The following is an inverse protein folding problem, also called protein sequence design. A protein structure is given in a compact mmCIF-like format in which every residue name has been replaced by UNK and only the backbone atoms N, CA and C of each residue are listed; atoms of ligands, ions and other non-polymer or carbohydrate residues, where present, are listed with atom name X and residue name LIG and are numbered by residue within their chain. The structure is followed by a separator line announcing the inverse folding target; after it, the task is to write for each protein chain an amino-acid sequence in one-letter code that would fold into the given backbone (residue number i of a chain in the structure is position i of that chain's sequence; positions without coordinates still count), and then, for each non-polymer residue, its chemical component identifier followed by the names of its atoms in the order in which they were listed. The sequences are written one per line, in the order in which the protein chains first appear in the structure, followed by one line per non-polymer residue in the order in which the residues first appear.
data_IF_294476440147
#
_entry.id   IF_294476440147
#
_cell.length_a   1.000
_cell.length_b   1.000
_cell.length_c   1.000
_cell.angle_alpha   90.00
_cell.angle_beta   90.00
_cell.angle_gamma   90.00
#
_symmetry.space_group_name_H-M   'P 1'
#
loop_
_entity.id
_entity.type
_entity.pdbx_description
1 polymer ?
#
# COMPACT_ATOMS: atom_id res chain seq x y z
N UNK A 1 -29.26 56.77 -58.64
CA UNK A 1 -28.34 55.06 -58.81
C UNK A 1 -28.74 55.00 -57.47
N UNK A 2 -28.70 53.68 -57.27
CA UNK A 2 -29.38 53.44 -55.42
C UNK A 2 -28.16 52.35 -55.72
N UNK A 3 -27.10 52.87 -54.64
CA UNK A 3 -26.11 51.58 -54.47
C UNK A 3 -26.28 50.62 -53.77
N UNK A 4 -26.33 49.27 -53.96
CA UNK A 4 -27.31 48.43 -52.88
C UNK A 4 -25.76 48.03 -52.43
N UNK A 5 -25.64 47.69 -51.05
CA UNK A 5 -24.63 47.35 -49.98
C UNK A 5 -25.23 45.89 -50.03
N UNK A 6 -24.12 44.67 -50.21
CA UNK A 6 -24.10 43.18 -50.41
C UNK A 6 -23.49 43.21 -48.89
N UNK A 7 -23.59 43.09 -47.96
CA UNK A 7 -23.08 42.72 -46.70
C UNK A 7 -23.30 41.33 -46.25
N UNK A 8 -21.84 40.27 -46.74
CA UNK A 8 -21.72 39.38 -46.58
C UNK A 8 -21.53 39.23 -45.39
N UNK A 9 -22.24 38.20 -44.09
CA UNK A 9 -22.10 37.46 -43.47
C UNK A 9 -21.47 36.57 -43.39
N UNK A 10 -20.05 36.13 -43.23
CA UNK A 10 -19.32 34.95 -43.15
C UNK A 10 -19.75 34.48 -41.65
N UNK A 11 -20.92 33.45 -41.48
CA UNK A 11 -21.00 32.69 -40.19
C UNK A 11 -19.78 31.80 -40.23
N UNK A 12 -18.48 31.90 -39.50
CA UNK A 12 -17.70 31.16 -38.71
C UNK A 12 -18.68 30.10 -37.55
N UNK A 13 -19.36 29.00 -38.46
CA UNK A 13 -19.33 27.72 -37.31
C UNK A 13 -18.10 27.85 -36.51
N UNK A 14 -18.43 28.12 -35.42
CA UNK A 14 -17.36 27.28 -34.34
C UNK A 14 -17.90 25.73 -33.75
N UNK A 15 -17.73 24.76 -34.80
CA UNK A 15 -17.80 23.41 -34.22
C UNK A 15 -17.28 23.28 -33.52
N UNK A 16 -17.94 23.27 -32.10
CA UNK A 16 -17.97 22.43 -30.68
C UNK A 16 -17.49 21.21 -31.17
N UNK A 17 -16.13 20.80 -31.29
CA UNK A 17 -15.55 19.77 -30.83
C UNK A 17 -15.89 19.05 -29.75
N UNK A 18 -16.70 18.17 -29.93
CA UNK A 18 -17.17 17.28 -28.27
C UNK A 18 -15.93 15.94 -28.25
N UNK A 19 -15.72 16.25 -27.12
CA UNK A 19 -15.00 14.93 -26.66
C UNK A 19 -15.42 13.66 -27.05
N UNK A 20 -14.55 12.65 -27.57
CA UNK A 20 -14.47 11.18 -27.60
C UNK A 20 -15.01 10.71 -26.86
N UNK A 21 -15.39 9.51 -26.92
CA UNK A 21 -16.12 8.44 -25.85
C UNK A 21 -15.34 7.19 -25.80
N UNK A 22 -14.69 6.91 -24.73
CA UNK A 22 -14.24 5.65 -25.04
C UNK A 22 -15.14 4.78 -23.87
N UNK A 23 -16.09 4.02 -23.64
CA UNK A 23 -16.67 2.92 -23.06
C UNK A 23 -15.63 2.37 -22.36
N UNK A 24 -15.89 1.54 -21.16
CA UNK A 24 -15.05 0.32 -19.91
C UNK A 24 -16.90 0.02 -19.57
N UNK A 25 -16.55 -1.12 -18.98
CA UNK A 25 -17.56 -1.98 -18.07
C UNK A 25 -16.34 -3.41 -17.85
N UNK A 26 -16.51 -3.41 -16.18
CA UNK A 26 -16.66 -4.73 -15.67
C UNK A 26 -17.04 -6.25 -16.04
N UNK A 27 -17.53 -6.16 -17.29
CA UNK A 27 -18.38 -7.44 -18.65
C UNK A 27 -18.11 -7.24 -19.56
N UNK A 28 -17.22 -6.09 -20.05
CA UNK A 28 -16.56 -5.39 -21.59
C UNK A 28 -15.85 -6.83 -21.95
N UNK A 29 -15.22 -6.59 -22.92
CA UNK A 29 -13.83 -7.17 -23.34
C UNK A 29 -12.55 -6.55 -23.56
N UNK A 30 -11.91 -6.34 -23.79
CA UNK A 30 -10.55 -5.51 -24.41
C UNK A 30 -10.47 -5.77 -26.03
N UNK A 31 -11.06 -6.84 -26.50
CA UNK A 31 -10.81 -6.84 -27.94
C UNK A 31 -12.06 -5.71 -28.42
N UNK A 32 -12.86 -5.11 -27.71
CA UNK A 32 -14.16 -4.30 -28.22
C UNK A 32 -13.51 -3.25 -28.22
N UNK A 33 -14.26 -2.40 -29.50
CA UNK A 33 -13.87 -1.27 -29.86
C UNK A 33 -13.84 -0.08 -29.22
N UNK A 34 -14.72 -0.03 -27.63
CA UNK A 34 -14.95 0.76 -26.96
C UNK A 34 -15.94 1.75 -27.06
N UNK A 35 -17.09 1.59 -27.96
CA UNK A 35 -18.04 2.11 -27.75
C UNK A 35 -19.34 1.97 -26.63
N UNK A 36 -20.27 2.21 -26.47
CA UNK A 36 -21.34 1.66 -25.60
C UNK A 36 -21.86 0.54 -25.18
N UNK A 37 -22.06 0.17 -26.52
CA UNK A 37 -22.89 -0.97 -26.93
C UNK A 37 -21.42 -2.08 -26.99
N UNK A 38 -20.34 -1.80 -27.10
CA UNK A 38 -19.60 -2.71 -27.15
C UNK A 38 -17.88 -2.49 -26.04
N UNK A 39 -18.21 -2.40 -24.84
CA UNK A 39 -17.12 -1.84 -24.17
C UNK A 39 -16.16 -2.36 -23.83
N UNK A 40 -14.91 -1.96 -23.35
CA UNK A 40 -13.38 -2.46 -23.22
C UNK A 40 -13.88 -2.81 -21.63
N UNK A 41 -12.77 -3.58 -20.96
CA UNK A 41 -12.89 -4.48 -19.55
C UNK A 41 -12.08 -3.37 -18.80
N UNK A 42 -11.28 -3.07 -19.55
CA UNK A 42 -9.84 -2.88 -18.67
C UNK A 42 -9.89 -0.84 -19.16
N UNK A 43 -9.64 -0.07 -17.87
CA UNK A 43 -8.35 1.06 -18.11
C UNK A 43 -7.43 1.27 -18.34
N UNK A 44 -6.53 0.33 -19.06
CA UNK A 44 -5.47 0.02 -19.92
C UNK A 44 -5.57 0.04 -20.92
N UNK A 45 -7.32 -0.51 -20.87
CA UNK A 45 -7.05 -1.05 -23.03
C UNK A 45 -7.61 0.27 -23.20
N UNK A 46 -8.58 0.90 -22.44
CA UNK A 46 -9.12 2.10 -22.95
C UNK A 46 -7.85 3.45 -23.28
N UNK A 47 -6.62 3.36 -22.40
CA UNK A 47 -5.82 4.55 -22.67
C UNK A 47 -5.10 4.08 -23.88
N UNK A 48 -5.07 3.02 -24.03
CA UNK A 48 -4.07 2.61 -25.28
C UNK A 48 -4.93 3.31 -26.02
N UNK A 49 -6.26 3.21 -26.14
CA UNK A 49 -7.10 3.47 -27.53
C UNK A 49 -7.17 4.86 -27.76
N UNK A 50 -7.20 5.69 -26.39
CA UNK A 50 -7.06 7.53 -26.11
C UNK A 50 -5.43 7.52 -27.08
N UNK A 51 -4.67 6.97 -26.70
CA UNK A 51 -3.02 7.20 -27.21
C UNK A 51 -3.05 6.73 -28.76
N UNK A 52 -4.04 6.23 -29.20
CA UNK A 52 -4.02 5.59 -30.82
C UNK A 52 -4.54 6.98 -31.47
N UNK A 53 -5.58 7.39 -30.58
CA UNK A 53 -6.65 8.95 -31.38
C UNK A 53 -5.44 9.54 -31.70
N UNK A 54 -5.01 9.78 -30.35
CA UNK A 54 -3.98 11.39 -30.44
C UNK A 54 -2.87 11.23 -31.26
N UNK A 55 -2.00 9.61 -31.30
CA UNK A 55 -0.83 9.51 -32.18
C UNK A 55 -1.38 9.91 -33.91
N UNK A 56 -2.81 9.35 -34.03
CA UNK A 56 -2.65 9.63 -35.43
C UNK A 56 -3.76 10.59 -35.45
N UNK A 57 -3.96 11.53 -34.87
CA UNK A 57 -4.68 12.99 -34.90
C UNK A 57 -6.40 12.73 -35.33
N UNK A 58 -6.36 11.62 -34.82
CA UNK A 58 -8.41 11.06 -35.21
C UNK A 58 -9.53 12.40 -34.17
N UNK A 59 -10.19 12.19 -35.45
CA UNK A 59 -11.33 13.69 -35.25
C UNK A 59 -11.41 13.32 -33.61
N UNK A 60 -12.19 11.94 -33.45
CA UNK A 60 -12.53 11.55 -31.74
C UNK A 60 -11.87 12.09 -30.98
N UNK A 61 -10.49 12.37 -31.19
CA UNK A 61 -9.78 12.87 -29.94
C UNK A 61 -8.81 14.52 -29.75
N UNK A 62 -9.74 14.93 -30.68
CA UNK A 62 -9.62 16.38 -31.17
C UNK A 62 -10.06 17.47 -29.93
N UNK A 63 -11.31 16.95 -29.52
CA UNK A 63 -12.75 17.98 -28.52
C UNK A 63 -11.84 17.22 -26.96
N UNK A 64 -10.99 16.20 -26.97
CA UNK A 64 -10.79 15.87 -25.90
C UNK A 64 -11.52 14.83 -25.87
N UNK A 65 -10.90 13.43 -25.15
CA UNK A 65 -11.27 12.06 -24.69
C UNK A 65 -11.99 12.22 -23.67
N UNK A 66 -13.18 11.01 -23.27
CA UNK A 66 -13.80 10.94 -22.05
C UNK A 66 -13.68 9.62 -22.04
N UNK A 67 -13.31 8.98 -20.94
CA UNK A 67 -13.00 7.35 -20.62
C UNK A 67 -14.53 7.17 -19.72
N UNK A 68 -15.55 6.65 -19.92
CA UNK A 68 -17.06 6.40 -19.92
C UNK A 68 -16.48 5.30 -19.15
N UNK A 69 -16.53 5.33 -17.80
CA UNK A 69 -16.73 4.21 -16.78
C UNK A 69 -18.27 3.71 -16.65
N UNK A 70 -18.45 2.12 -16.84
CA UNK A 70 -19.65 1.63 -15.98
C UNK A 70 -19.59 1.17 -14.99
N UNK A 71 -20.57 1.23 -13.94
CA UNK A 71 -20.49 1.13 -12.11
C UNK A 71 -20.10 -0.56 -12.13
N UNK A 72 -19.50 -0.64 -11.26
CA UNK A 72 -18.69 -1.52 -10.67
C UNK A 72 -17.50 -1.66 -10.19
N UNK A 73 -16.90 -2.71 -10.00
CA UNK A 73 -15.26 -3.24 -9.79
C UNK A 73 -15.00 -3.74 -10.76
N UNK A 74 -13.35 -2.65 -10.86
CA UNK A 74 -12.45 -3.05 -11.54
C UNK A 74 -11.74 -3.76 -10.91
N UNK A 75 -11.14 -4.81 -10.56
CA UNK A 75 -10.04 -5.53 -10.13
C UNK A 75 -8.63 -5.43 -10.97
N UNK A 76 -7.66 -4.87 -10.51
CA UNK A 76 -6.39 -4.37 -11.03
C UNK A 76 -5.07 -5.60 -10.83
N UNK A 77 -4.45 -6.43 -11.73
CA UNK A 77 -3.75 -7.27 -11.45
C UNK A 77 -2.18 -6.67 -11.06
N UNK A 78 -2.20 -5.12 -11.95
CA UNK A 78 -0.74 -4.55 -11.96
C UNK A 78 -1.17 -3.01 -12.04
N UNK A 79 -0.47 -1.72 -11.83
CA UNK A 79 -0.36 -0.83 -12.10
C UNK A 79 -0.94 -0.43 -13.22
N UNK A 80 -2.31 0.70 -13.65
CA UNK A 80 -2.38 1.40 -14.62
C UNK A 80 -0.86 2.49 -15.04
N UNK A 81 -0.54 2.19 -15.57
CA UNK A 81 0.83 2.87 -16.27
C UNK A 81 -0.27 4.65 -17.16
N UNK A 82 0.05 5.41 -16.61
CA UNK A 82 -0.53 6.80 -16.88
C UNK A 82 0.79 7.48 -17.45
N UNK A 83 0.92 7.93 -18.54
CA UNK A 83 2.30 8.44 -19.44
C UNK A 83 2.33 9.80 -20.20
N UNK A 84 3.37 10.28 -20.70
CA UNK A 84 3.20 11.23 -21.45
C UNK A 84 2.10 11.41 -22.95
N UNK A 85 2.22 10.34 -23.14
CA UNK A 85 1.43 9.94 -24.34
C UNK A 85 -0.10 9.96 -23.56
N UNK A 86 -0.72 9.71 -22.75
CA UNK A 86 -2.08 10.10 -22.16
C UNK A 86 -2.37 11.05 -22.06
N UNK A 87 -1.60 12.30 -21.98
CA UNK A 87 -2.08 14.14 -21.82
C UNK A 87 -2.84 13.97 -22.81
N UNK A 88 -3.64 15.11 -22.38
CA UNK A 88 -4.59 16.03 -23.16
C UNK A 88 -3.96 17.56 -23.28
N UNK A 89 -4.69 18.10 -23.77
CA UNK A 89 -4.43 19.69 -23.64
C UNK A 89 -5.51 20.66 -22.82
N UNK A 90 -5.48 21.66 -22.87
CA UNK A 90 -6.50 22.43 -21.96
C UNK A 90 -7.44 22.57 -22.88
N UNK A 91 -7.43 22.63 -24.51
CA UNK A 91 -8.82 23.05 -25.33
C UNK A 91 -8.98 21.07 -25.67
N UNK A 92 -8.52 19.85 -25.29
CA UNK A 92 -9.17 18.74 -25.54
C UNK A 92 -8.03 17.59 -23.98
N UNK A 93 -8.44 18.07 -23.06
CA UNK A 93 -8.67 17.26 -21.88
C UNK A 93 -8.63 15.16 -22.30
N UNK A 94 -8.44 14.67 -21.22
CA UNK A 94 -8.48 13.13 -21.22
C UNK A 94 -9.38 13.46 -19.26
N UNK A 95 -10.38 12.74 -20.06
CA UNK A 95 -11.50 12.58 -18.51
C UNK A 95 -11.41 10.96 -18.30
N UNK A 96 -11.15 10.74 -17.03
CA UNK A 96 -11.63 9.62 -16.24
C UNK A 96 -12.73 9.14 -15.68
N UNK A 97 -14.36 9.14 -15.99
CA UNK A 97 -15.12 8.89 -14.83
C UNK A 97 -16.16 8.03 -14.94
N UNK A 98 -17.61 7.99 -13.50
CA UNK A 98 -18.24 7.38 -14.06
C UNK A 98 -19.47 7.42 -14.96
N UNK A 99 -20.22 6.48 -15.32
CA UNK A 99 -21.29 7.11 -16.48
C UNK A 99 -22.52 7.49 -15.35
N UNK A 100 -22.82 8.66 -15.52
CA UNK A 100 -23.87 8.93 -14.64
C UNK A 100 -23.00 9.84 -13.04
N UNK A 101 -23.64 8.74 -11.92
CA UNK A 101 -23.66 8.83 -11.00
C UNK A 101 -22.83 7.60 -10.19
N UNK A 102 -22.86 6.14 -11.10
CA UNK A 102 -22.86 5.22 -11.12
C UNK A 102 -21.39 5.01 -9.79
N UNK A 103 -21.15 4.16 -9.23
CA UNK A 103 -20.16 4.02 -8.22
C UNK A 103 -19.13 3.07 -9.09
N UNK A 104 -17.98 3.92 -9.21
CA UNK A 104 -17.30 3.19 -10.10
C UNK A 104 -16.05 2.60 -8.64
N UNK A 105 -14.98 1.70 -8.58
CA UNK A 105 -14.46 1.30 -7.83
C UNK A 105 -12.90 0.76 -8.51
N UNK A 106 -11.46 1.20 -8.47
CA UNK A 106 -10.85 0.96 -8.65
C UNK A 106 -10.03 -0.14 -8.00
N UNK A 107 -9.68 -1.23 -7.95
CA UNK A 107 -9.75 -2.17 -6.93
C UNK A 107 -8.19 -3.01 -7.16
N UNK A 108 -7.42 -2.57 -6.16
CA UNK A 108 -6.27 -3.74 -5.62
C UNK A 108 -6.26 -5.11 -5.26
N UNK A 109 -7.49 -5.09 -4.99
CA UNK A 109 -7.70 -6.52 -4.38
C UNK A 109 -8.77 -7.84 -5.03
N UNK A 110 -8.69 -8.37 -4.07
CA UNK A 110 -9.36 -9.69 -4.86
C UNK A 110 -10.30 -10.39 -3.64
N UNK A 111 -11.39 -10.78 -3.64
CA UNK A 111 -12.68 -11.46 -2.80
C UNK A 111 -11.76 -13.30 -2.85
N UNK A 112 -11.87 -13.27 -1.55
CA UNK A 112 -11.89 -14.61 -0.69
C UNK A 112 -13.08 -14.99 -0.43
N UNK A 113 -13.05 -16.69 -0.56
CA UNK A 113 -14.68 -17.10 -0.06
C UNK A 113 -14.12 -18.39 0.86
N UNK A 114 -15.21 -19.29 1.04
CA UNK A 114 -14.85 -20.34 1.18
C UNK A 114 -14.70 -20.64 2.64
N UNK A 115 -14.79 -19.30 3.66
CA UNK A 115 -15.28 -19.78 4.96
C UNK A 115 -15.43 -20.65 5.43
N UNK A 116 -14.87 -21.37 6.36
CA UNK A 116 -15.38 -22.31 7.75
C UNK A 116 -15.17 -21.88 8.98
N UNK A 117 -16.16 -22.50 9.78
CA UNK A 117 -16.45 -21.88 11.06
C UNK A 117 -14.68 -22.76 11.56
N UNK A 118 -14.08 -22.45 12.60
CA UNK A 118 -13.47 -23.61 13.47
C UNK A 118 -13.16 -22.43 15.00
N UNK A 119 -13.88 -23.37 15.89
CA UNK A 119 -13.97 -22.20 17.20
C UNK A 119 -14.76 -20.87 17.10
N UNK A 120 -13.97 -20.02 17.66
CA UNK A 120 -14.55 -18.20 17.66
C UNK A 120 -14.09 -17.87 16.52
N UNK A 121 -13.12 -18.53 15.43
CA UNK A 121 -12.77 -18.52 14.45
C UNK A 121 -13.27 -18.30 13.46
N UNK A 122 -13.13 -17.81 12.05
CA UNK A 122 -13.12 -18.06 10.47
C UNK A 122 -11.74 -18.24 9.71
N UNK A 123 -12.04 -19.46 9.09
CA UNK A 123 -10.51 -19.84 8.27
C UNK A 123 -11.19 -19.73 6.73
N UNK A 124 -10.62 -19.37 5.80
CA UNK A 124 -10.39 -19.70 4.21
C UNK A 124 -9.36 -19.52 3.68
N UNK A 125 -9.03 -20.56 2.61
CA UNK A 125 -7.67 -20.84 1.99
C UNK A 125 -7.16 -19.63 1.15
N UNK A 126 -6.16 -19.40 1.27
CA UNK A 126 -5.62 -18.20 0.57
C UNK A 126 -5.42 -18.67 -0.95
N UNK A 127 -5.80 -17.79 -2.09
CA UNK A 127 -5.21 -18.50 -3.57
C UNK A 127 -3.86 -18.56 -3.82
N UNK A 128 -3.27 -19.21 -4.63
CA UNK A 128 -2.35 -18.69 -5.61
C UNK A 128 -2.78 -17.10 -6.64
N UNK A 129 -1.79 -16.80 -6.12
CA UNK A 129 -1.58 -15.43 -7.39
C UNK A 129 -0.92 -15.31 -8.73
N UNK A 130 -0.97 -15.11 -9.87
CA UNK A 130 0.50 -15.26 -10.23
C UNK A 130 1.43 -16.48 -10.24
N UNK A 131 0.87 -17.77 -9.99
CA UNK A 131 1.87 -18.74 -9.66
C UNK A 131 2.47 -18.81 -8.44
N UNK A 132 2.27 -17.60 -7.71
CA UNK A 132 2.93 -17.89 -6.20
C UNK A 132 1.58 -17.80 -4.74
N UNK A 133 1.92 -18.26 -3.92
CA UNK A 133 1.24 -17.62 -2.77
C UNK A 133 1.00 -16.52 -2.40
N UNK A 134 -0.18 -16.30 -2.41
CA UNK A 134 -0.66 -14.25 -2.69
C UNK A 134 -0.34 -14.04 -0.74
N UNK A 135 0.66 -13.01 -0.41
CA UNK A 135 0.62 -12.94 0.42
C UNK A 135 0.40 -11.18 0.36
N UNK A 136 -0.40 -10.99 1.62
CA UNK A 136 -1.00 -9.58 2.23
C UNK A 136 -0.58 -9.03 3.47
N UNK A 137 -0.84 -7.74 3.85
CA UNK A 137 -0.78 -6.89 5.24
C UNK A 137 -1.80 -6.46 5.56
N UNK A 138 -2.63 -6.43 4.60
CA UNK A 138 -4.18 -5.32 4.92
C UNK A 138 -5.52 -7.20 4.22
N UNK A 139 -6.52 -6.90 5.31
CA UNK A 139 -7.53 -7.71 5.06
C UNK A 139 -8.61 -6.45 5.54
N UNK A 140 -9.84 -6.13 4.73
CA UNK A 140 -11.22 -5.69 4.35
C UNK A 140 -12.53 -6.86 4.56
N UNK A 141 -13.14 -6.73 5.60
CA UNK A 141 -14.00 -7.47 5.61
C UNK A 141 -15.45 -6.27 5.90
N UNK A 142 -16.37 -7.08 4.69
CA UNK A 142 -17.56 -5.73 4.71
C UNK A 142 -16.97 -4.35 4.27
N UNK A 143 -16.23 -3.78 3.81
CA UNK A 143 -15.71 -2.18 3.30
C UNK A 143 -14.78 -1.77 4.88
N UNK A 144 -14.76 -2.64 5.70
CA UNK A 144 -13.92 -1.99 6.85
C UNK A 144 -12.73 -3.10 6.85
N UNK A 145 -11.28 -1.98 7.37
CA UNK A 145 -10.16 -2.77 7.26
C UNK A 145 -10.38 -3.56 8.26
N UNK A 146 -10.14 -4.71 8.77
CA UNK A 146 -9.87 -5.94 9.67
C UNK A 146 -8.16 -5.29 10.75
N UNK A 147 -7.95 -5.82 11.58
CA UNK A 147 -6.66 -5.78 12.38
C UNK A 147 -5.46 -6.88 12.27
N UNK A 148 -4.68 -6.77 12.06
CA UNK A 148 -3.52 -7.73 12.12
C UNK A 148 -3.36 -8.15 13.14
N UNK A 149 -3.44 -9.69 13.78
CA UNK A 149 -3.64 -9.71 15.48
C UNK A 149 -2.11 -9.63 15.72
N UNK A 150 -2.50 -9.03 17.17
CA UNK A 150 -1.31 -7.97 17.77
C UNK A 150 -1.46 -8.68 19.02
N UNK A 151 -0.88 -7.95 20.36
CA UNK A 151 -0.86 -7.89 21.34
C UNK A 151 -1.34 -6.94 22.45
N UNK A 152 -1.38 -5.79 22.12
CA UNK A 152 -2.42 -4.26 22.40
C UNK A 152 -2.29 -3.47 21.05
N UNK A 153 -3.56 -2.67 21.98
CA UNK A 153 -3.68 -1.55 20.68
C UNK A 153 -3.25 0.02 21.48
N UNK A 154 -3.81 -0.16 22.48
CA UNK A 154 -3.76 1.01 23.38
C UNK A 154 -2.16 1.44 23.89
N UNK A 155 -1.79 2.91 23.16
CA UNK A 155 -0.20 3.14 23.44
C UNK A 155 0.19 3.28 24.79
N UNK A 156 -0.35 3.37 25.93
CA UNK A 156 -0.44 3.89 27.00
C UNK A 156 0.65 2.11 27.40
N UNK A 157 -0.69 1.03 27.02
CA UNK A 157 -0.60 -0.20 27.45
C UNK A 157 0.59 -0.46 26.94
N UNK A 158 1.51 -0.64 26.05
CA UNK A 158 2.37 -0.86 25.27
C UNK A 158 3.19 -1.30 26.28
N UNK A 159 4.29 -2.58 26.26
CA UNK A 159 5.41 -2.61 26.30
C UNK A 159 6.40 -1.67 26.23
N UNK A 160 7.37 -1.49 27.08
CA UNK A 160 8.55 -0.74 26.65
C UNK A 160 9.58 -1.41 26.65
N UNK A 161 10.85 -1.17 25.79
CA UNK A 161 11.96 -1.78 26.12
C UNK A 161 12.70 -2.25 27.42
N UNK A 162 13.63 -2.77 27.30
CA UNK A 162 14.52 -2.72 28.67
C UNK A 162 15.53 -2.11 28.36
N UNK A 163 16.32 -2.39 27.66
CA UNK A 163 17.90 -1.66 26.56
C UNK A 163 18.21 -2.25 25.43
N UNK A 164 18.87 -1.84 24.94
CA UNK A 164 19.85 -1.83 23.80
C UNK A 164 21.33 -2.71 23.17
N UNK A 165 21.26 -3.34 22.99
CA UNK A 165 22.59 -3.93 22.51
C UNK A 165 22.84 -3.45 21.08
N UNK A 166 23.51 -2.37 20.85
CA UNK A 166 23.63 -1.77 19.16
C UNK A 166 24.96 -2.84 18.71
N UNK A 167 26.16 -3.29 19.13
CA UNK A 167 26.75 -3.96 18.97
C UNK A 167 26.37 -5.66 18.15
N UNK A 168 25.85 -6.00 19.47
CA UNK A 168 25.25 -6.91 18.89
C UNK A 168 23.86 -6.84 18.10
N UNK A 169 23.29 -6.38 18.04
CA UNK A 169 21.90 -6.57 17.22
C UNK A 169 20.95 -6.93 17.95
N UNK A 170 20.80 -6.72 19.42
CA UNK A 170 19.71 -6.78 20.66
C UNK A 170 18.49 -6.08 21.08
N UNK A 171 17.74 -6.32 20.70
CA UNK A 171 16.44 -5.85 22.08
C UNK A 171 16.14 -6.35 23.07
N UNK A 172 16.30 -5.81 24.16
CA UNK A 172 16.06 -6.68 25.28
C UNK A 172 14.67 -5.95 25.89
N UNK A 173 13.51 -7.11 26.26
CA UNK A 173 12.02 -6.49 26.65
C UNK A 173 11.70 -7.15 28.17
N UNK A 174 10.64 -6.98 28.37
CA UNK A 174 10.45 -7.76 30.08
C UNK A 174 10.26 -9.07 29.20
N UNK A 175 10.27 -10.07 29.97
CA UNK A 175 9.90 -11.67 28.94
C UNK A 175 8.56 -11.30 29.57
N UNK A 176 7.60 -11.52 30.46
CA UNK A 176 6.41 -11.71 29.73
C UNK A 176 5.53 -11.26 29.15
N UNK A 177 6.53 -9.78 28.08
CA UNK A 177 5.88 -9.12 27.04
C UNK A 177 5.85 -10.52 25.42
N UNK A 178 6.75 -11.40 25.89
CA UNK A 178 6.69 -12.05 24.68
C UNK A 178 6.22 -13.48 24.77
N UNK A 179 5.86 -14.06 26.07
CA UNK A 179 5.37 -15.33 26.49
C UNK A 179 4.45 -16.19 25.32
N UNK A 180 3.29 -15.41 24.78
CA UNK A 180 2.22 -15.78 24.02
C UNK A 180 3.56 -15.94 22.46
N UNK A 181 4.71 -15.90 22.21
CA UNK A 181 5.18 -16.05 21.39
C UNK A 181 6.50 -17.51 21.17
N UNK A 182 6.47 -17.82 22.24
CA UNK A 182 7.67 -18.48 22.61
C UNK A 182 6.95 -19.89 23.65
N UNK A 183 7.88 -21.22 23.19
CA UNK A 183 7.32 -21.99 23.47
C UNK A 183 7.39 -22.48 24.97
N UNK A 184 7.56 -23.50 25.62
CA UNK A 184 7.43 -23.86 27.11
C UNK A 184 9.32 -24.08 27.31
N UNK A 185 10.15 -23.98 26.49
CA UNK A 185 11.76 -23.83 26.68
C UNK A 185 11.86 -22.66 26.21
N UNK A 186 11.18 -21.88 25.79
CA UNK A 186 11.30 -20.50 25.37
C UNK A 186 12.12 -19.79 24.38
N UNK A 187 11.74 -20.90 23.36
CA UNK A 187 11.68 -20.69 22.03
C UNK A 187 10.85 -20.05 21.26
N UNK A 188 11.32 -19.23 19.89
CA UNK A 188 10.15 -18.44 19.56
C UNK A 188 9.56 -19.92 18.28
N UNK A 189 8.02 -20.12 18.51
CA UNK A 189 7.41 -20.45 18.32
C UNK A 189 6.26 -20.16 16.74
N UNK A 190 6.24 -18.70 17.21
CA UNK A 190 5.18 -17.49 16.01
C UNK A 190 6.02 -17.33 14.91
N UNK A 191 6.65 -17.98 13.98
CA UNK A 191 8.21 -17.87 12.70
C UNK A 191 7.64 -16.49 12.10
N UNK A 192 6.55 -15.90 12.33
CA UNK A 192 6.44 -14.44 11.26
C UNK A 192 6.28 -13.19 12.63
N UNK A 193 6.29 -13.68 13.76
CA UNK A 193 6.05 -12.43 14.19
C UNK A 193 7.09 -11.45 13.90
N UNK A 194 6.26 -10.36 14.26
CA UNK A 194 7.01 -8.62 13.64
C UNK A 194 6.69 -7.42 15.45
N UNK A 195 7.91 -7.01 15.33
CA UNK A 195 8.03 -5.65 16.51
C UNK A 195 7.45 -4.79 15.66
N UNK A 196 6.47 -4.21 15.88
CA UNK A 196 6.73 -2.47 15.58
C UNK A 196 6.61 -1.74 17.20
N UNK A 197 8.38 -1.14 16.32
CA UNK A 197 8.49 -0.31 17.57
C UNK A 197 8.16 1.10 17.27
N UNK A 198 8.01 1.93 18.34
CA UNK A 198 7.68 3.40 18.17
C UNK A 198 9.01 3.90 18.43
N UNK A 199 9.99 4.64 18.10
CA UNK A 199 10.61 5.67 18.24
C UNK A 199 10.60 7.14 18.35
N UNK A 200 11.36 7.67 18.11
CA UNK A 200 10.93 9.70 18.31
C UNK A 200 10.49 9.80 16.84
N UNK A 201 8.90 10.50 16.66
CA UNK A 201 8.62 10.17 15.15
C UNK A 201 8.34 9.38 14.31
N UNK A 202 9.32 8.14 14.63
CA UNK A 202 8.62 7.07 13.78
C UNK A 202 8.27 6.14 14.25
N UNK A 203 7.86 4.84 13.30
CA UNK A 203 7.96 3.58 13.97
C UNK A 203 8.48 2.94 12.98
N UNK A 204 9.52 1.88 13.85
CA UNK A 204 10.03 0.58 12.62
C UNK A 204 8.91 -0.61 12.59
N UNK A 205 9.33 -1.34 11.60
CA UNK A 205 8.72 -2.32 11.28
C UNK A 205 9.40 -3.42 11.81
N UNK A 206 9.83 -4.31 12.35
CA UNK A 206 11.25 -5.51 12.98
C UNK A 206 10.32 -6.78 12.47
N UNK A 207 11.06 -7.64 11.78
CA UNK A 207 10.66 -9.02 11.96
C UNK A 207 11.32 -9.83 12.84
N UNK A 208 10.90 -10.38 13.67
CA UNK A 208 12.04 -11.38 14.69
C UNK A 208 12.13 -12.15 14.14
N UNK A 209 13.68 -12.55 14.28
CA UNK A 209 14.39 -13.98 13.67
C UNK A 209 14.27 -14.94 15.22
N UNK A 210 14.69 -14.50 16.25
CA UNK A 210 14.82 -15.36 17.28
C UNK A 210 14.41 -14.46 18.47
N UNK A 211 14.09 -15.36 19.66
CA UNK A 211 14.21 -14.85 21.22
C UNK A 211 14.84 -15.75 21.78
N UNK A 212 15.35 -15.31 22.98
CA UNK A 212 16.14 -15.84 24.00
C UNK A 212 15.65 -15.37 25.26
N UNK A 213 14.60 -15.94 26.27
CA UNK A 213 14.49 -15.58 27.30
C UNK A 213 15.73 -15.60 28.45
N UNK A 214 15.78 -14.88 29.51
CA UNK A 214 16.65 -14.73 30.34
C UNK A 214 16.41 -14.00 31.85
N UNK A 215 15.96 -14.85 32.34
CA UNK A 215 14.90 -14.07 33.40
C UNK A 215 13.73 -13.87 33.31
N UNK A 216 14.00 -12.62 33.83
CA UNK A 216 12.63 -11.57 33.90
C UNK A 216 12.85 -10.82 32.41
N UNK A 217 13.61 -10.88 31.46
CA UNK A 217 13.96 -10.41 30.19
C UNK A 217 14.06 -11.24 28.88
N UNK A 218 14.09 -10.89 28.45
CA UNK A 218 14.20 -11.74 26.87
C UNK A 218 14.91 -10.91 25.79
N UNK A 219 15.75 -11.34 24.66
CA UNK A 219 16.54 -11.16 23.76
C UNK A 219 16.10 -10.83 22.37
N UNK A 220 15.74 -9.95 21.95
CA UNK A 220 14.64 -10.04 20.55
C UNK A 220 16.10 -10.17 19.51
N UNK A 221 16.19 -10.66 18.54
CA UNK A 221 16.99 -10.43 17.03
C UNK A 221 16.36 -10.63 16.19
N UNK A 222 16.23 -9.49 14.92
CA UNK A 222 15.27 -9.31 13.75
C UNK A 222 16.09 -9.81 12.59
N UNK A 223 15.56 -9.74 11.71
CA UNK A 223 16.01 -10.56 10.25
C UNK A 223 16.55 -9.20 10.10
N UNK A 224 17.56 -9.96 9.02
CA UNK A 224 18.53 -8.66 8.02
C UNK A 224 17.47 -8.66 6.31
N UNK A 225 17.89 -7.34 5.85
CA UNK A 225 18.34 -6.50 6.45
C UNK A 225 18.12 -4.78 7.47
N UNK A 226 16.88 -5.55 7.89
CA UNK A 226 16.51 -4.28 9.06
C UNK A 226 17.27 -4.20 10.70
N UNK A 227 17.62 -5.59 10.96
CA UNK A 227 18.47 -5.54 12.01
C UNK A 227 19.43 -4.84 12.03
N UNK A 228 20.67 -5.01 11.12
CA UNK A 228 21.92 -4.17 10.59
C UNK A 228 21.38 -2.33 10.71
N UNK A 229 20.29 -2.08 9.52
CA UNK A 229 20.21 -0.83 9.68
C UNK A 229 19.55 -0.47 10.43
N UNK A 230 18.55 -0.95 11.70
CA UNK A 230 18.11 -0.32 12.64
C UNK A 230 18.44 -0.07 14.05
N UNK A 231 20.26 -1.02 13.99
CA UNK A 231 21.18 -0.98 15.17
C UNK A 231 22.15 0.41 14.53
N UNK A 232 22.62 0.03 13.41
CA UNK A 232 23.62 0.95 12.95
C UNK A 232 23.56 2.79 12.89
N UNK A 233 21.97 2.45 12.06
CA UNK A 233 22.00 4.16 11.88
C UNK A 233 21.71 5.04 12.79
N UNK A 234 21.81 6.28 13.16
CA UNK A 234 22.02 7.02 14.64
C UNK A 234 20.48 7.88 15.03
N UNK A 235 20.08 7.73 13.77
CA UNK A 235 18.48 8.79 14.07
C UNK A 235 17.56 7.96 12.98
N UNK A 236 16.53 8.16 13.16
CA UNK A 236 15.72 7.90 14.68
C UNK A 236 16.31 6.04 15.35
N UNK A 237 16.24 6.27 16.24
CA UNK A 237 16.66 5.05 17.10
C UNK A 237 15.62 4.52 18.56
N UNK A 238 15.99 3.07 19.04
CA UNK A 238 15.60 3.12 19.89
C UNK A 238 15.64 3.69 21.06
N UNK A 239 15.01 4.27 21.85
CA UNK A 239 15.32 5.01 23.09
C UNK A 239 15.32 4.05 24.55
N UNK A 240 16.13 4.67 25.23
CA UNK A 240 16.51 3.97 26.57
C UNK A 240 16.45 5.43 27.35
N UNK A 241 15.93 5.84 28.42
CA UNK A 241 15.55 6.60 29.07
C UNK A 241 15.75 6.68 30.62
N UNK A 242 16.02 7.51 31.40
CA UNK A 242 16.40 6.82 33.21
C UNK A 242 15.20 7.27 33.73
N UNK A 243 13.86 8.12 33.49
CA UNK A 243 12.86 8.20 33.89
C UNK A 243 11.50 7.21 32.99
N UNK A 244 12.29 6.20 32.37
CA UNK A 244 11.41 4.87 32.07
C UNK A 244 10.30 5.52 31.09
N UNK A 245 10.60 6.29 29.95
CA UNK A 245 9.70 6.69 28.84
C UNK A 245 10.53 6.13 27.89
N UNK A 246 11.01 4.80 27.79
CA UNK A 246 11.76 4.07 26.60
C UNK A 246 10.33 3.67 25.48
N UNK A 247 11.44 3.74 24.51
CA UNK A 247 10.47 3.16 23.67
C UNK A 247 9.60 2.17 23.49
N UNK A 248 8.03 2.19 23.42
CA UNK A 248 7.48 1.53 23.26
C UNK A 248 6.68 0.74 21.97
N UNK A 249 6.59 -0.52 21.88
CA UNK A 249 6.63 -1.46 21.23
C UNK A 249 5.18 -2.36 21.32
N UNK A 250 4.54 -2.72 20.09
CA UNK A 250 3.66 -4.21 20.03
C UNK A 250 4.17 -5.01 19.31
N UNK A 251 3.83 -6.14 19.54
CA UNK A 251 4.00 -7.24 18.60
C UNK A 251 3.22 -7.88 18.41
N UNK A 252 3.07 -8.16 16.57
CA UNK A 252 1.56 -8.96 15.55
C UNK A 252 2.14 -9.97 14.87
N UNK A 253 1.58 -10.27 14.39
CA UNK A 253 1.27 -11.48 12.62
C UNK A 253 1.73 -12.82 13.63
N UNK A 254 1.32 -12.99 14.59
CA UNK A 254 1.35 -14.01 15.42
C UNK A 254 -0.28 -14.54 15.51
N UNK A 255 -0.55 -16.01 15.29
CA UNK A 255 -1.77 -16.63 15.21
C UNK A 255 -2.31 -16.72 17.01
N UNK A 256 -1.24 -16.90 18.00
CA UNK A 256 -1.11 -16.40 19.03
C UNK A 256 -1.95 -15.27 19.67
N UNK A 257 -2.00 -13.93 19.30
CA UNK A 257 -1.74 -12.89 19.83
C UNK A 257 -3.74 -12.14 18.92
N UNK A 258 -4.54 -13.40 18.15
CA UNK A 258 -5.36 -13.21 17.64
C UNK A 258 -6.33 -13.37 18.90
N UNK A 259 -7.11 -12.26 19.66
CA UNK A 259 -7.79 -13.31 20.82
C UNK A 259 -9.05 -11.91 20.81
N UNK A 260 -8.91 -10.60 19.62
CA UNK A 260 -9.68 -9.44 20.06
C UNK A 260 -10.84 -9.50 18.80
N UNK A 261 -12.32 -9.61 18.40
CA UNK A 261 -12.94 -9.38 17.33
C UNK A 261 -12.69 -8.32 16.31
N UNK A 262 -12.83 -8.96 15.08
CA UNK A 262 -11.84 -7.77 13.98
C UNK A 262 -10.65 -8.03 14.03
N UNK A 263 -10.06 -8.88 14.42
CA UNK A 263 -8.44 -9.68 14.29
C UNK A 263 -8.83 -10.35 12.87
N UNK A 264 -7.62 -10.23 11.85
CA UNK A 264 -6.91 -11.13 11.35
C UNK A 264 -5.59 -11.80 11.68
N UNK A 265 -5.17 -13.19 11.08
CA UNK A 265 -4.00 -13.42 11.13
C UNK A 265 -3.69 -14.98 9.62
N UNK A 266 -2.99 -14.04 8.76
CA UNK A 266 -2.17 -14.72 7.55
C UNK A 266 -1.08 -15.87 8.05
N UNK A 267 -1.39 -17.59 7.97
CA UNK A 267 -0.46 -18.59 7.87
C UNK A 267 -0.05 -18.96 6.73
N UNK A 268 1.06 -18.50 6.17
CA UNK A 268 1.65 -18.48 5.29
C UNK A 268 2.20 -20.09 4.54
N UNK A 269 2.47 -21.09 5.62
CA UNK A 269 3.03 -21.83 5.48
C UNK A 269 2.00 -22.77 5.27
N UNK A 270 0.59 -22.51 6.08
CA UNK A 270 -0.58 -23.73 5.24
C UNK A 270 -1.40 -22.81 4.64
N UNK A 271 -1.30 -21.48 3.85
CA UNK A 271 -1.70 -20.89 2.93
C UNK A 271 -3.08 -20.55 3.57
N UNK A 272 -3.37 -20.20 4.51
CA UNK A 272 -4.83 -19.89 5.43
C UNK A 272 -4.72 -18.76 6.04
N UNK A 273 -6.07 -17.86 5.88
CA UNK A 273 -6.53 -16.98 6.81
C UNK A 273 -7.15 -17.51 7.50
N UNK A 274 -7.28 -16.44 8.82
CA UNK A 274 -7.39 -16.81 10.15
C UNK A 274 -8.54 -14.95 10.44
N UNK A 275 -10.36 -15.47 10.33
CA UNK A 275 -10.04 -14.30 11.11
C UNK A 275 -11.43 -14.48 12.16
N UNK A 276 -11.39 -12.93 12.98
CA UNK A 276 -12.09 -13.39 14.39
C UNK A 276 -12.85 -12.29 14.27
N UNK A 277 -14.86 -12.69 13.81
CA UNK A 277 -15.55 -11.72 13.51
C UNK A 277 -15.67 -10.79 14.33
N UNK A 278 -16.83 -10.22 13.97
CA UNK A 278 -17.00 -8.66 14.96
C UNK A 278 -18.54 -8.97 14.86
N UNK A 279 -18.69 -8.31 15.90
CA UNK A 279 -20.31 -9.01 16.48
C UNK A 279 -21.16 -8.38 15.34
N UNK A 280 -21.99 -9.16 14.83
CA UNK A 280 -23.26 -9.54 13.71
C UNK A 280 -23.09 -9.30 12.03
N UNK A 281 -21.09 -9.51 12.65
CA UNK A 281 -20.49 -10.47 10.88
C UNK A 281 -21.08 -11.39 10.55
N UNK A 282 -21.66 -11.88 9.41
CA UNK A 282 -21.93 -13.14 8.74
C UNK A 282 -21.27 -13.58 7.52
N UNK A 283 -20.20 -14.23 8.37
CA UNK A 283 -18.75 -14.87 7.28
C UNK A 283 -19.38 -15.69 5.97
N UNK A 284 -20.66 -16.16 5.95
CA UNK A 284 -21.28 -16.56 4.68
C UNK A 284 -21.44 -15.69 3.86
N UNK A 285 -21.56 -14.78 4.14
CA UNK A 285 -22.17 -13.34 3.36
C UNK A 285 -21.36 -12.73 3.10
N UNK A 286 -20.65 -12.53 4.11
CA UNK A 286 -19.73 -11.41 3.91
C UNK A 286 -18.51 -10.89 2.66
N UNK A 287 -18.55 -9.56 2.69
CA UNK A 287 -17.47 -9.38 1.11
C UNK A 287 -16.03 -9.46 2.35
N UNK A 288 -14.97 -10.76 2.06
CA UNK A 288 -13.68 -10.30 2.44
C UNK A 288 -12.77 -9.98 1.52
N UNK A 289 -11.89 -9.29 1.35
CA UNK A 289 -11.25 -8.30 0.20
C UNK A 289 -9.56 -9.07 0.73
N UNK A 290 -8.72 -8.95 0.05
CA UNK A 290 -7.29 -9.13 0.14
C UNK A 290 -6.33 -8.67 -0.78
N UNK A 291 -5.47 -7.46 -0.57
CA UNK A 291 -4.98 -7.23 -1.89
C UNK A 291 -4.11 -7.63 -2.35
N UNK A 292 -3.56 -7.28 -4.12
CA UNK A 292 -2.85 -8.38 -4.77
C UNK A 292 -1.71 -6.96 -5.50
N UNK A 293 -2.25 -6.43 -4.81
CA UNK A 293 -0.71 -4.77 -5.72
C UNK A 293 -0.85 -3.76 -5.02
N UNK A 294 0.05 -3.19 -4.97
CA UNK A 294 1.02 -1.75 -3.58
C UNK A 294 0.77 -0.61 -4.52
N UNK A 295 0.26 -0.80 -5.81
CA UNK A 295 0.18 0.40 -6.68
C UNK A 295 -1.24 0.50 -7.85
N UNK A 296 -1.94 1.06 -7.59
CA UNK A 296 -3.16 1.22 -8.65
C UNK A 296 -2.61 1.95 -9.76
N UNK A 297 -2.03 3.39 -9.61
CA UNK A 297 -1.80 3.96 -10.91
C UNK A 297 -0.25 4.71 -10.62
N UNK A 298 0.20 4.32 -11.50
CA UNK A 298 1.71 4.89 -11.80
C UNK A 298 1.96 6.01 -13.07
N UNK A 299 1.82 7.33 -12.43
CA UNK A 299 1.78 8.43 -13.47
C UNK A 299 3.30 8.29 -13.61
N UNK A 300 3.74 8.46 -14.67
CA UNK A 300 5.31 8.54 -14.88
C UNK A 300 5.48 9.72 -16.20
N UNK A 301 6.16 10.67 -15.59
CA UNK A 301 6.43 11.60 -16.62
C UNK A 301 8.06 11.90 -16.14
N UNK A 302 8.61 12.54 -16.85
CA UNK A 302 10.18 13.54 -16.94
C UNK A 302 9.77 15.10 -16.80
N UNK A 303 10.82 16.17 -16.42
CA UNK A 303 10.73 17.34 -16.04
C UNK A 303 10.53 17.81 -17.61
N UNK A 304 10.94 17.47 -18.71
CA UNK A 304 10.60 17.54 -19.94
C UNK A 304 9.43 17.40 -20.54
N UNK A 305 8.89 16.23 -20.39
CA UNK A 305 7.51 15.57 -20.91
C UNK A 305 6.64 14.94 -19.76
N UNK A 306 6.13 16.06 -18.56
CA UNK A 306 5.43 15.72 -17.62
C UNK A 306 3.91 15.08 -18.22
N UNK A 307 3.25 14.49 -17.20
CA UNK A 307 1.96 14.18 -17.66
C UNK A 307 1.08 14.96 -17.26
N UNK A 308 0.05 15.57 -18.48
CA UNK A 308 -0.67 16.66 -18.11
C UNK A 308 -2.09 16.70 -18.77
N UNK A 309 -2.98 17.40 -18.35
CA UNK A 309 -4.52 17.54 -18.48
C UNK A 309 -5.25 15.92 -18.32
N UNK A 310 -4.95 15.09 -17.22
CA UNK A 310 -6.02 14.54 -17.59
C UNK A 310 -6.72 14.42 -15.87
N UNK A 311 -7.99 13.76 -15.66
CA UNK A 311 -8.43 14.24 -14.70
C UNK A 311 -9.41 12.93 -14.48
N UNK A 312 -9.10 12.43 -13.08
CA UNK A 312 -10.37 11.06 -12.48
C UNK A 312 -11.14 11.98 -11.63
N UNK A 313 -12.57 11.76 -11.82
CA UNK A 313 -13.68 12.04 -11.26
C UNK A 313 -14.51 10.92 -10.84
N UNK A 314 -14.81 11.36 -9.79
CA UNK A 314 -15.80 10.32 -8.52
C UNK A 314 -15.65 9.03 -8.87
N UNK A 315 -13.92 8.57 -8.72
CA UNK A 315 -13.44 7.45 -8.75
C UNK A 315 -13.11 6.78 -7.68
N UNK A 316 -13.45 5.51 -6.78
CA UNK A 316 -13.18 5.46 -5.49
C UNK A 316 -11.89 4.63 -5.84
N UNK A 317 -10.79 4.53 -5.53
CA UNK A 317 -9.29 4.03 -5.29
C UNK A 317 -8.92 3.00 -4.11
N UNK A 318 -8.86 1.63 -4.49
CA UNK A 318 -9.02 1.26 -2.80
C UNK A 318 -8.17 -0.52 -2.84
N UNK A 319 -8.14 -0.93 -1.78
CA UNK A 319 -7.92 -2.15 -1.79
C UNK A 319 -6.52 -2.43 -2.19
N UNK A 320 -5.13 -1.58 -1.80
CA UNK A 320 -3.68 -1.69 -1.88
C UNK A 320 -3.29 -2.58 -0.32
N UNK A 321 -1.77 -3.02 -0.86
CA UNK A 321 -0.83 -3.63 0.33
C UNK A 321 0.43 -2.38 0.08
N UNK A 322 1.30 -2.69 1.41
CA UNK A 322 2.36 -2.40 1.18
C UNK A 322 3.20 -3.75 1.75
N UNK A 323 4.10 -4.58 1.04
CA UNK A 323 4.75 -5.31 1.26
C UNK A 323 6.16 -5.60 2.09
N UNK A 324 6.81 -4.11 2.00
CA UNK A 324 8.26 -3.69 2.30
C UNK A 324 8.19 -4.70 3.76
N UNK A 325 7.37 -4.05 4.39
CA UNK A 325 7.88 -4.71 6.10
C UNK A 325 7.71 -6.54 6.13
N UNK A 326 6.98 -7.26 5.18
CA UNK A 326 7.02 -8.48 5.33
C UNK A 326 8.47 -8.83 4.61
N UNK A 327 8.73 -8.16 3.60
CA UNK A 327 10.16 -9.33 2.85
C UNK A 327 11.21 -8.55 3.58
N UNK A 328 11.39 -7.01 3.78
CA UNK A 328 12.67 -6.44 4.27
C UNK A 328 12.96 -5.69 5.99
N UNK A 329 12.10 -5.68 6.49
CA UNK A 329 11.11 -5.03 7.32
C UNK A 329 11.28 -3.51 6.93
N UNK A 330 11.10 -2.43 7.88
CA UNK A 330 10.97 -1.16 8.01
C UNK A 330 11.47 -0.23 8.94
N UNK A 331 12.66 0.24 8.57
CA UNK A 331 13.50 1.48 9.48
C UNK A 331 13.09 2.28 8.98
N UNK A 332 12.17 3.55 9.30
CA UNK A 332 12.20 4.63 8.63
C UNK A 332 13.30 5.55 9.55
N UNK A 333 13.45 6.71 8.50
CA UNK A 333 13.88 8.08 8.75
C UNK A 333 12.68 8.82 8.93
N UNK A 334 12.73 10.29 9.63
CA UNK A 334 12.42 11.49 9.50
C UNK A 334 11.24 11.61 7.77
N UNK A 335 10.40 12.23 8.03
CA UNK A 335 9.66 12.52 7.06
C UNK A 335 9.34 11.94 5.92
N UNK A 336 8.61 10.66 6.49
CA UNK A 336 8.05 9.75 5.60
C UNK A 336 9.31 8.71 4.60
N UNK A 337 10.44 9.00 4.90
CA UNK A 337 11.83 8.93 3.95
C UNK A 337 11.91 7.09 4.93
N UNK A 338 12.18 6.10 4.36
CA UNK A 338 12.92 4.59 4.91
C UNK A 338 14.41 4.50 4.11
N UNK A 339 15.01 4.23 5.06
CA UNK A 339 16.32 3.28 4.54
C UNK A 339 16.23 1.87 4.37
N UNK A 340 16.74 1.61 3.02
CA UNK A 340 17.08 0.32 2.29
C UNK A 340 18.37 -0.42 2.66
N UNK A 341 18.00 -2.18 2.28
CA UNK A 341 19.47 -2.48 2.52
C UNK A 341 21.27 -1.91 1.88
N UNK A 342 20.52 -1.23 0.76
CA UNK A 342 21.97 -0.45 0.45
C UNK A 342 22.34 0.64 1.49
N UNK A 343 21.94 0.99 2.36
CA UNK A 343 22.61 2.16 3.40
C UNK A 343 23.73 2.10 3.80
N UNK A 344 24.32 3.21 3.92
CA UNK A 344 25.72 2.61 4.67
C UNK A 344 25.97 4.24 5.56
N UNK A 345 26.73 4.09 6.49
CA UNK A 345 27.31 5.20 7.19
C UNK A 345 28.58 5.64 5.94
N UNK A 346 28.33 7.48 5.88
CA UNK A 346 30.06 7.89 5.25
C UNK A 346 30.64 8.49 6.37
N UNK A 347 32.09 7.42 6.53
CA UNK A 347 32.87 7.86 7.42
C UNK A 347 33.46 9.03 7.51
N UNK A 348 33.10 9.22 6.64
CA UNK A 348 33.96 11.16 6.63
C UNK A 348 33.29 12.05 7.13
N UNK A 349 32.03 11.53 7.53
CA UNK A 349 30.67 12.16 7.77
C UNK A 349 30.04 12.24 9.51
N UNK A 350 31.24 12.03 10.16
CA UNK A 350 30.94 11.54 11.25
C UNK A 350 30.14 12.82 12.22
N UNK A 351 30.10 13.74 11.75
CA UNK A 351 29.99 14.61 12.95
C UNK A 351 28.49 15.17 12.16
N UNK A 352 27.74 16.50 13.32
CA UNK A 352 26.76 17.13 12.39
C UNK A 352 26.89 18.73 12.93
N UNK A 353 26.25 19.48 12.21
CA UNK A 353 26.12 21.01 12.42
C UNK A 353 26.89 21.11 13.62
N UNK A 354 26.29 20.88 14.43
CA UNK A 354 26.32 21.22 16.04
C UNK A 354 27.83 20.77 16.82
N UNK A 355 28.54 19.77 16.20
CA UNK A 355 29.79 19.25 15.97
C UNK A 355 29.59 18.17 17.50
N UNK A 356 28.43 17.60 17.63
CA UNK A 356 28.03 16.08 17.74
C UNK A 356 28.59 14.79 17.22
N UNK A 357 29.44 13.71 16.90
CA UNK A 357 29.74 12.59 16.85
C UNK A 357 28.62 11.64 16.69
N UNK A 358 28.24 11.57 15.51
CA UNK A 358 27.08 10.60 15.01
C UNK A 358 25.66 11.07 15.11
N UNK A 359 25.24 11.94 15.97
CA UNK A 359 23.69 12.16 15.88
C UNK A 359 23.19 12.44 14.53
N UNK A 360 23.63 12.60 13.61
CA UNK A 360 23.21 12.75 12.10
C UNK A 360 23.90 12.03 11.13
N UNK A 361 24.74 10.41 11.29
CA UNK A 361 25.23 9.77 10.40
C UNK A 361 24.15 8.90 9.21
N UNK A 362 22.66 8.84 10.02
CA UNK A 362 22.01 8.76 9.33
C UNK A 362 21.19 9.13 8.15
N UNK A 363 21.40 10.54 8.48
CA UNK A 363 20.92 11.50 7.43
C UNK A 363 21.97 11.82 6.35
N UNK A 364 23.05 11.26 6.38
CA UNK A 364 24.28 11.87 5.57
C UNK A 364 24.54 9.72 4.84
N UNK A 365 24.10 8.78 6.19
CA UNK A 365 24.00 7.68 4.83
C UNK A 365 23.25 7.71 3.52
N UNK A 366 23.12 6.71 2.73
CA UNK A 366 22.82 6.67 1.45
C UNK A 366 20.91 6.22 1.65
N UNK A 367 19.75 7.18 2.05
CA UNK A 367 18.71 6.45 2.06
C UNK A 367 18.72 6.27 0.84
N UNK A 368 17.84 5.02 0.20
CA UNK A 368 16.91 5.01 -0.95
C UNK A 368 15.74 6.22 -1.20
N UNK A 369 15.46 7.00 -1.95
CA UNK A 369 14.23 7.41 -1.90
C UNK A 369 13.41 6.10 -2.35
N UNK A 370 12.15 6.56 -1.76
CA UNK A 370 10.78 5.35 -1.92
C UNK A 370 10.20 5.90 -2.95
#
# INVERSE_FOLDING_TARGET
MKKLLVTTICLLGAHLLSAGEIWISPQGNDLNDGTRPSPKATLTSALRQAREWRRTDDERGRGGITICMEGGTYALYEPVFIRPEDSGTEDSPTVIRPVADEKVVLSGGIRIGGWKKQGKLWVADVPMFNGRPLDFRQLWVNGKKAVRARDVEDFEKMNRICSVDEKNEILYVPAVAIRRLVDGKGALKAKYAEMVLHQMWCVANLRIRSVEVQGDSAAIRFHQPESRIQFEHPWPRPMVTTDGHNSAFYLTNARELQDVPGEWYHDMDARKVYYYPREGEKMQEAEVIVPTVETLERVEGTLDRPVCHIRFEKITFSYTTWMRPSEKGHVPLQAGMYLTDGYRIDPKMQRNYLNHPLDNQGWLGRPAAA
#
